data_IF_479454482369
#
_entry.id   IF_479454482369
#
_cell.length_a   1.000
_cell.length_b   1.000
_cell.length_c   1.000
_cell.angle_alpha   90.00
_cell.angle_beta   90.00
_cell.angle_gamma   90.00
#
_symmetry.space_group_name_H-M   'P 1'
#
loop_
_entity.id
_entity.type
_entity.pdbx_description
1 polymer ?
#
# COMPACT_ATOMS: atom_id res chain seq x y z
N UNK A 1 19.84 -6.18 13.96
CA UNK A 1 19.46 -6.59 12.49
C UNK A 1 19.14 -6.11 12.02
N UNK A 2 18.24 -4.80 12.41
CA UNK A 2 17.24 -3.92 11.80
C UNK A 2 18.23 -2.11 11.23
N UNK A 3 18.83 -2.15 11.88
CA UNK A 3 20.50 -1.19 11.60
C UNK A 3 20.55 -1.32 10.28
N UNK A 4 21.06 -2.42 10.19
CA UNK A 4 22.35 -2.93 8.91
C UNK A 4 21.28 -3.13 7.39
N UNK A 5 19.59 -3.69 7.75
CA UNK A 5 18.98 -2.93 6.57
C UNK A 5 18.52 -1.92 6.36
N UNK A 6 17.97 -1.38 7.23
CA UNK A 6 18.19 0.41 7.02
C UNK A 6 19.04 1.05 6.29
N UNK A 7 20.54 1.00 7.11
CA UNK A 7 21.76 1.63 5.84
C UNK A 7 21.50 1.08 4.67
N UNK A 8 21.38 -0.15 4.75
CA UNK A 8 21.64 -0.68 3.12
C UNK A 8 20.05 0.13 2.14
N UNK A 9 19.45 0.14 2.43
CA UNK A 9 18.34 0.64 1.65
C UNK A 9 18.48 2.28 1.62
N UNK A 10 19.44 3.16 3.06
CA UNK A 10 19.48 4.50 2.44
C UNK A 10 20.79 4.74 1.74
N UNK A 11 21.49 3.80 1.45
CA UNK A 11 22.62 3.75 0.72
C UNK A 11 22.30 3.41 -0.92
N UNK A 12 20.90 2.15 -1.31
CA UNK A 12 20.30 1.75 -2.24
C UNK A 12 19.41 3.56 -2.90
N UNK A 13 19.34 4.35 -2.09
CA UNK A 13 18.49 5.23 -2.60
C UNK A 13 19.58 6.41 -2.49
N UNK A 14 20.44 6.71 -1.59
CA UNK A 14 21.59 7.57 -2.33
C UNK A 14 22.16 7.08 -3.42
N UNK A 15 22.39 5.86 -3.71
CA UNK A 15 23.04 5.33 -4.77
C UNK A 15 22.05 5.70 -6.31
N UNK A 16 20.34 6.11 -6.28
CA UNK A 16 19.52 5.92 -7.31
C UNK A 16 19.44 7.87 -7.08
N UNK A 17 20.11 8.85 -6.18
CA UNK A 17 19.71 9.58 -5.75
C UNK A 17 20.94 10.41 -6.76
N UNK A 18 22.18 9.47 -6.61
CA UNK A 18 23.52 10.12 -7.51
C UNK A 18 23.74 9.56 -8.98
N UNK A 19 22.89 8.63 -9.03
CA UNK A 19 22.28 8.29 -10.60
C UNK A 19 21.74 9.31 -11.57
N UNK A 20 20.59 9.64 -10.85
CA UNK A 20 19.67 10.87 -11.15
C UNK A 20 20.77 12.56 -11.51
N UNK A 21 21.82 12.57 -10.38
CA UNK A 21 22.63 13.44 -10.68
C UNK A 21 23.95 13.22 -11.54
N UNK A 22 24.13 12.04 -12.22
CA UNK A 22 25.10 12.20 -12.95
C UNK A 22 24.73 12.35 -13.89
N UNK A 23 23.34 11.96 -14.44
CA UNK A 23 22.41 12.40 -15.71
C UNK A 23 22.02 13.78 -15.69
N UNK A 24 22.76 14.08 -14.59
CA UNK A 24 22.30 15.96 -14.67
C UNK A 24 23.63 16.49 -15.25
N UNK A 25 24.71 15.90 -15.21
CA UNK A 25 26.47 16.25 -15.39
C UNK A 25 26.77 16.49 -16.54
N UNK A 26 26.01 15.84 -17.51
CA UNK A 26 26.54 15.88 -19.52
C UNK A 26 26.05 17.39 -19.46
N UNK A 27 26.82 18.24 -19.93
CA UNK A 27 26.79 19.36 -20.18
C UNK A 27 25.57 20.29 -20.19
N UNK A 28 25.75 21.39 -19.36
CA UNK A 28 24.87 21.87 -18.75
C UNK A 28 25.33 23.34 -20.00
N UNK A 29 24.69 23.10 -20.68
CA UNK A 29 24.19 24.17 -21.89
C UNK A 29 23.51 25.20 -20.91
N UNK A 30 23.49 26.24 -20.76
CA UNK A 30 22.70 26.82 -19.37
C UNK A 30 21.35 26.47 -20.00
N UNK A 31 20.59 25.70 -19.48
CA UNK A 31 19.36 25.53 -20.83
C UNK A 31 18.35 26.70 -19.88
N UNK A 32 18.28 27.81 -20.80
CA UNK A 32 17.81 28.75 -20.15
C UNK A 32 15.58 29.14 -19.69
N UNK A 33 15.54 27.37 -20.08
CA UNK A 33 14.18 26.98 -19.84
C UNK A 33 14.00 25.68 -19.32
N UNK A 34 15.43 25.22 -18.45
CA UNK A 34 14.91 24.13 -18.04
C UNK A 34 14.65 24.35 -15.71
N UNK A 35 14.74 23.28 -15.35
CA UNK A 35 13.60 23.63 -13.82
C UNK A 35 14.33 24.34 -13.12
N UNK A 36 15.22 25.31 -13.41
CA UNK A 36 15.87 26.02 -12.77
C UNK A 36 15.64 27.52 -12.47
N UNK A 37 15.07 27.68 -14.12
CA UNK A 37 14.70 28.97 -15.01
C UNK A 37 13.18 28.82 -14.38
N UNK A 38 12.42 27.33 -14.26
CA UNK A 38 11.03 27.66 -13.84
C UNK A 38 11.05 28.16 -12.56
N UNK A 39 11.97 27.76 -11.71
CA UNK A 39 11.77 28.11 -10.18
C UNK A 39 12.04 29.41 -9.90
N UNK A 40 12.85 29.98 -10.94
CA UNK A 40 13.17 31.29 -10.67
C UNK A 40 12.38 32.67 -11.25
N UNK A 41 11.96 32.44 -12.30
CA UNK A 41 11.10 33.22 -13.44
C UNK A 41 9.42 32.59 -12.95
N UNK A 42 9.35 31.92 -12.76
CA UNK A 42 7.77 31.28 -12.65
C UNK A 42 7.00 32.09 -11.59
N UNK A 43 6.35 32.09 -11.83
CA UNK A 43 4.70 32.81 -11.22
C UNK A 43 4.62 31.94 -9.37
N UNK A 44 3.72 32.30 -8.77
CA UNK A 44 3.77 31.74 -7.63
C UNK A 44 3.18 30.36 -7.69
N UNK A 45 2.31 30.19 -9.02
CA UNK A 45 0.72 29.44 -9.26
C UNK A 45 1.52 28.33 -9.79
N UNK A 46 2.86 28.57 -10.66
CA UNK A 46 3.59 27.42 -11.17
C UNK A 46 4.07 26.93 -10.00
N UNK A 47 4.84 27.77 -9.01
CA UNK A 47 5.33 27.21 -8.16
C UNK A 47 4.93 26.50 -7.24
N UNK A 48 3.27 26.83 -7.05
CA UNK A 48 2.78 26.14 -6.06
C UNK A 48 2.17 24.95 -6.66
N UNK A 49 2.06 24.53 -8.03
CA UNK A 49 1.78 23.56 -8.61
C UNK A 49 3.11 22.59 -8.98
N UNK A 50 4.25 22.97 -8.87
CA UNK A 50 5.36 22.14 -8.45
C UNK A 50 5.03 21.63 -7.70
N UNK A 51 5.39 22.45 -6.56
CA UNK A 51 5.42 21.65 -4.86
C UNK A 51 4.28 20.68 -4.55
N UNK A 52 3.08 20.80 -5.06
CA UNK A 52 1.91 19.87 -4.83
C UNK A 52 2.35 18.65 -5.55
N UNK A 53 3.16 18.38 -7.31
CA UNK A 53 3.73 17.48 -7.79
C UNK A 53 4.77 16.90 -7.09
N UNK A 54 5.37 17.45 -6.33
CA UNK A 54 6.33 16.85 -5.81
C UNK A 54 5.90 16.28 -4.54
N UNK A 55 5.36 16.86 -3.50
CA UNK A 55 4.45 16.41 -2.74
C UNK A 55 3.48 15.15 -3.09
N UNK A 56 2.88 15.05 -3.73
CA UNK A 56 2.42 13.47 -4.68
C UNK A 56 3.22 12.41 -4.92
N UNK A 57 4.18 13.15 -5.67
CA UNK A 57 5.51 11.76 -5.66
C UNK A 57 6.26 11.30 -4.36
N UNK A 58 6.74 12.42 -3.61
CA UNK A 58 6.75 11.93 -2.20
C UNK A 58 6.24 10.62 -1.49
N UNK A 59 4.62 10.97 -1.59
CA UNK A 59 3.32 9.90 -0.83
C UNK A 59 3.42 9.23 -1.59
N UNK A 60 3.39 9.29 -2.86
CA UNK A 60 3.28 8.19 -3.60
C UNK A 60 5.00 6.59 -3.64
N UNK A 61 5.78 6.93 -3.27
CA UNK A 61 6.89 6.56 -3.31
C UNK A 61 7.08 6.20 -1.77
N UNK A 62 6.26 6.85 -1.18
CA UNK A 62 6.35 6.76 0.61
C UNK A 62 5.54 5.03 0.80
N UNK A 63 4.03 5.07 0.34
CA UNK A 63 2.86 4.49 0.37
C UNK A 63 3.52 3.04 -0.54
N UNK A 64 4.63 3.15 -1.57
CA UNK A 64 5.10 2.09 -2.43
C UNK A 64 5.74 1.31 -1.33
N UNK A 65 6.91 1.67 -0.65
CA UNK A 65 7.66 1.53 -0.39
C UNK A 65 7.18 0.76 1.50
N UNK A 66 6.41 1.12 2.16
CA UNK A 66 5.81 1.00 2.97
C UNK A 66 5.39 -0.45 3.13
N UNK A 67 4.57 0.06 2.37
CA UNK A 67 3.17 -1.40 1.40
C UNK A 67 4.01 -2.51 1.31
N UNK A 68 5.32 -2.51 0.36
CA UNK A 68 6.26 -3.34 0.07
C UNK A 68 6.69 -4.28 1.10
N UNK A 69 7.14 -3.15 1.90
CA UNK A 69 7.53 -3.83 3.52
C UNK A 69 6.56 -4.49 4.21
N UNK A 70 5.24 -4.25 4.16
CA UNK A 70 4.28 -4.97 4.96
C UNK A 70 3.83 -6.37 4.33
N UNK A 71 4.22 -5.94 2.78
CA UNK A 71 3.73 -7.57 2.35
C UNK A 71 4.56 -8.58 2.30
N UNK A 72 5.94 -7.83 2.25
CA UNK A 72 6.91 -9.32 2.66
C UNK A 72 6.80 -9.63 3.93
N UNK A 73 6.86 -8.68 4.99
CA UNK A 73 6.37 -9.75 6.52
C UNK A 73 5.32 -10.38 6.40
N UNK A 74 4.01 -9.92 5.78
CA UNK A 74 2.78 -10.99 5.65
C UNK A 74 3.39 -11.96 5.41
N UNK A 75 4.11 -12.07 3.90
CA UNK A 75 4.46 -13.55 3.30
C UNK A 75 5.24 -14.17 4.71
N UNK A 76 6.45 -13.51 5.10
CA UNK A 76 7.10 -14.29 6.15
C UNK A 76 6.40 -15.00 7.39
N UNK A 77 5.43 -14.24 7.80
CA UNK A 77 4.32 -14.34 8.66
C UNK A 77 3.66 -16.04 8.73
N UNK A 78 2.80 -15.70 7.16
CA UNK A 78 2.04 -16.66 6.33
C UNK A 78 3.02 -18.29 6.74
N UNK A 79 4.41 -18.17 5.86
CA UNK A 79 5.47 -19.35 6.22
C UNK A 79 5.81 -20.20 7.69
N UNK A 80 6.10 -18.80 8.73
CA UNK A 80 6.18 -19.05 10.04
C UNK A 80 4.29 -19.77 10.60
N UNK A 81 3.68 -19.53 10.56
CA UNK A 81 2.61 -19.93 10.40
C UNK A 81 2.31 -21.56 9.73
N UNK A 82 2.61 -21.84 9.02
CA UNK A 82 2.54 -23.32 7.69
C UNK A 82 3.11 -23.88 8.56
N UNK A 83 4.88 -23.62 9.46
CA UNK A 83 5.85 -24.16 9.94
C UNK A 83 5.63 -24.29 11.24
N UNK A 84 4.92 -23.64 11.77
CA UNK A 84 5.26 -23.96 13.42
C UNK A 84 3.79 -24.04 13.98
N UNK A 85 2.22 -23.47 12.91
CA UNK A 85 0.96 -23.07 14.39
C UNK A 85 0.30 -24.79 14.16
N UNK A 86 0.64 -25.44 12.77
CA UNK A 86 0.20 -26.90 13.02
C UNK A 86 0.18 -28.03 13.25
N UNK A 87 1.55 -27.48 13.67
CA UNK A 87 2.36 -28.66 14.62
C UNK A 87 2.18 -28.59 16.15
N UNK A 88 1.40 -27.67 16.31
CA UNK A 88 1.23 -27.51 17.98
C UNK A 88 0.21 -28.20 18.80
N UNK A 89 0.05 -28.43 19.56
CA UNK A 89 -0.85 -29.61 20.27
C UNK A 89 -2.39 -28.50 20.43
N UNK A 90 -2.28 -27.83 20.56
CA UNK A 90 -3.65 -26.58 20.74
C UNK A 90 -3.49 -25.57 20.09
N UNK A 91 -4.72 -24.86 19.52
CA UNK A 91 -4.60 -23.91 18.71
C UNK A 91 -4.37 -22.16 19.72
N UNK A 92 -4.21 -22.62 20.80
CA UNK A 92 -3.78 -21.49 21.73
C UNK A 92 -2.64 -21.69 21.64
N UNK A 93 -1.94 -22.65 21.90
CA UNK A 93 -0.16 -23.19 22.09
C UNK A 93 0.44 -22.60 20.68
N UNK A 94 0.03 -23.16 19.51
CA UNK A 94 0.19 -22.49 18.03
C UNK A 94 0.30 -20.82 17.73
N UNK A 95 -1.00 -20.52 18.32
CA UNK A 95 -1.42 -18.91 18.60
C UNK A 95 -0.15 -18.14 19.16
N UNK A 96 0.25 -18.78 20.70
CA UNK A 96 1.71 -18.35 21.64
C UNK A 96 2.91 -18.13 20.70
N UNK A 97 3.26 -19.31 19.71
CA UNK A 97 4.54 -19.42 19.34
C UNK A 97 4.49 -18.61 17.96
N UNK A 98 3.52 -17.83 17.70
CA UNK A 98 3.56 -17.00 16.29
C UNK A 98 4.38 -15.30 17.16
N UNK A 99 4.18 -14.95 16.28
CA UNK A 99 5.13 -13.38 16.36
C UNK A 99 3.89 -12.70 17.23
N UNK A 100 3.83 -11.76 17.94
CA UNK A 100 2.94 -10.75 18.33
C UNK A 100 2.28 -10.01 17.47
N UNK A 101 3.23 -9.62 16.27
CA UNK A 101 2.49 -8.73 15.31
C UNK A 101 2.04 -9.40 14.12
N UNK A 102 1.97 -10.82 14.13
CA UNK A 102 1.44 -12.02 13.21
C UNK A 102 0.06 -11.27 12.97
N UNK A 103 -0.40 -11.19 11.63
CA UNK A 103 -1.97 -11.52 11.62
C UNK A 103 -2.26 -12.64 11.91
N UNK A 104 -1.86 -13.33 11.12
CA UNK A 104 -1.90 -14.93 11.61
C UNK A 104 -2.43 -15.46 13.42
N UNK A 105 -1.49 -15.06 13.89
CA UNK A 105 -1.52 -14.95 15.50
C UNK A 105 -3.10 -14.06 15.99
N UNK A 106 -3.29 -13.03 15.12
CA UNK A 106 -4.09 -11.94 15.43
C UNK A 106 -5.77 -12.63 15.07
N UNK A 107 -6.02 -13.37 14.01
CA UNK A 107 -7.31 -14.23 13.29
C UNK A 107 -7.19 -15.50 14.52
N UNK A 108 -6.46 -16.38 14.86
CA UNK A 108 -6.54 -17.46 15.71
C UNK A 108 -6.95 -17.16 17.10
N UNK A 109 -6.40 -16.11 17.55
CA UNK A 109 -6.81 -15.43 18.77
C UNK A 109 -7.65 -15.28 18.63
N UNK A 110 -8.69 -14.31 17.80
CA UNK A 110 -10.04 -13.73 17.33
C UNK A 110 -10.84 -15.40 17.66
N UNK A 111 -10.57 -15.96 16.68
CA UNK A 111 -11.14 -17.53 16.50
C UNK A 111 -11.62 -18.38 17.86
N UNK A 112 -10.49 -18.10 18.59
CA UNK A 112 -10.74 -18.41 20.16
C UNK A 112 -11.66 -17.84 20.72
N UNK A 113 -11.48 -16.55 20.77
CA UNK A 113 -12.29 -15.58 21.54
C UNK A 113 -13.58 -15.85 21.26
N UNK A 114 -13.96 -16.06 20.02
CA UNK A 114 -15.41 -16.77 19.34
C UNK A 114 -15.59 -17.64 19.81
N UNK A 115 -15.22 -18.45 19.87
CA UNK A 115 -15.53 -19.86 20.38
C UNK A 115 -15.45 -20.00 21.69
N UNK A 116 -15.11 -19.50 22.53
CA UNK A 116 -15.06 -19.62 24.24
C UNK A 116 -15.70 -18.47 24.73
N UNK A 117 -16.35 -17.39 24.04
CA UNK A 117 -17.35 -15.88 24.40
C UNK A 117 -18.82 -16.29 23.91
N UNK A 118 -18.99 -17.99 23.15
CA UNK A 118 -20.52 -17.97 23.04
C UNK A 118 -21.22 -18.07 24.00
N UNK A 119 -22.04 -17.37 24.42
CA UNK A 119 -22.76 -17.50 26.02
C UNK A 119 -23.77 -16.31 25.82
N UNK A 120 -24.99 -16.39 26.76
CA UNK A 120 -25.54 -15.18 26.78
C UNK A 120 -26.61 -14.78 25.73
N UNK A 121 -26.50 -13.73 25.27
CA UNK A 121 -27.05 -13.21 23.64
C UNK A 121 -26.68 -13.74 23.08
N UNK A 122 -25.11 -14.32 22.54
CA UNK A 122 -24.61 -14.47 21.66
C UNK A 122 -25.36 -16.21 21.56
N UNK A 123 -25.33 -17.18 22.84
CA UNK A 123 -26.35 -18.54 22.51
C UNK A 123 -27.35 -18.44 21.53
N UNK A 124 -28.27 -17.21 21.05
CA UNK A 124 -29.07 -17.34 20.39
C UNK A 124 -28.88 -17.61 18.77
N UNK A 125 -27.29 -17.74 18.54
CA UNK A 125 -26.74 -17.38 17.24
C UNK A 125 -26.09 -18.75 16.96
N UNK A 126 -26.02 -19.65 16.22
CA UNK A 126 -25.43 -21.31 15.92
C UNK A 126 -24.00 -20.90 15.94
N UNK A 127 -23.26 -21.68 16.93
CA UNK A 127 -21.87 -21.88 17.25
C UNK A 127 -21.44 -21.87 16.43
N UNK A 128 -21.40 -22.48 14.76
CA UNK A 128 -20.31 -22.81 14.07
C UNK A 128 -20.84 -21.37 13.40
N UNK A 129 -22.00 -20.51 13.01
CA UNK A 129 -21.75 -19.35 12.37
C UNK A 129 -21.25 -18.24 13.53
N UNK A 130 -21.49 -18.06 14.53
CA UNK A 130 -20.49 -17.17 15.43
C UNK A 130 -19.02 -17.23 15.48
N UNK A 131 -18.45 -18.46 15.72
CA UNK A 131 -16.82 -18.77 14.90
C UNK A 131 -16.60 -18.37 13.48
N UNK A 132 -17.36 -18.77 13.05
CA UNK A 132 -16.68 -18.04 11.20
C UNK A 132 -17.57 -16.97 11.30
N UNK A 133 -18.23 -16.40 11.77
CA UNK A 133 -18.18 -14.78 11.97
C UNK A 133 -16.97 -13.98 12.54
N UNK A 134 -16.87 -14.61 13.31
CA UNK A 134 -15.58 -13.74 14.07
C UNK A 134 -14.44 -13.85 13.13
N UNK A 135 -14.02 -15.22 13.13
CA UNK A 135 -12.74 -15.21 11.73
C UNK A 135 -12.91 -14.25 11.01
N UNK A 136 -14.17 -14.43 10.04
CA UNK A 136 -14.00 -13.69 8.68
C UNK A 136 -14.34 -11.99 9.39
N UNK A 137 -14.39 -11.69 10.18
CA UNK A 137 -14.34 -10.19 10.64
C UNK A 137 -12.86 -9.98 11.17
N UNK A 138 -12.01 -10.88 11.55
CA UNK A 138 -10.65 -10.87 11.81
C UNK A 138 -10.36 -10.77 10.91
N UNK A 139 -10.16 -11.83 9.46
CA UNK A 139 -9.52 -11.78 8.08
C UNK A 139 -9.86 -10.25 7.48
N UNK A 140 -11.26 -9.52 7.58
CA UNK A 140 -11.59 -8.67 6.69
C UNK A 140 -10.88 -7.21 7.52
N UNK A 141 -10.60 -7.30 8.97
CA UNK A 141 -9.73 -6.45 9.69
C UNK A 141 -8.04 -6.35 8.81
N UNK A 142 -7.69 -7.72 8.74
CA UNK A 142 -6.37 -8.06 7.90
C UNK A 142 -6.31 -7.25 6.46
N UNK A 143 -7.69 -7.63 5.78
CA UNK A 143 -7.85 -6.87 4.49
C UNK A 143 -7.55 -5.54 3.93
N UNK A 144 -8.67 -4.96 5.22
CA UNK A 144 -8.68 -3.34 5.31
C UNK A 144 -7.20 -2.82 5.22
N UNK A 145 -6.30 -2.98 6.44
CA UNK A 145 -5.23 -2.56 6.82
C UNK A 145 -3.89 -3.32 5.72
N UNK A 146 -4.85 -3.86 5.03
CA UNK A 146 -3.70 -4.38 3.54
C UNK A 146 -3.98 -3.42 2.57
N UNK A 147 -5.61 -2.52 2.64
CA UNK A 147 -5.77 -1.63 1.73
C UNK A 147 -5.30 -0.30 2.04
N UNK A 148 -4.88 0.17 2.87
CA UNK A 148 -4.41 1.12 3.45
C UNK A 148 -3.54 1.63 2.94
N UNK A 149 -4.11 3.24 2.55
CA UNK A 149 -2.64 3.75 1.30
C UNK A 149 -2.95 3.67 -0.01
N UNK A 150 -3.70 2.32 -0.58
CA UNK A 150 -3.39 2.44 -1.69
C UNK A 150 -4.17 3.39 -2.75
N UNK A 151 -5.03 4.05 -1.52
CA UNK A 151 -6.07 5.22 -2.35
C UNK A 151 -5.14 6.65 -2.35
N UNK A 152 -3.93 6.29 -1.74
CA UNK A 152 -3.34 7.64 -2.15
C UNK A 152 -2.81 7.58 -3.61
N UNK A 153 -2.17 5.95 -3.96
CA UNK A 153 -1.40 5.83 -5.39
C UNK A 153 -2.70 6.24 -6.27
N UNK A 154 -3.56 5.56 -6.20
CA UNK A 154 -5.07 5.71 -7.35
C UNK A 154 -5.32 6.84 -7.34
N UNK A 155 -5.49 7.70 -6.18
CA UNK A 155 -5.73 9.53 -6.73
C UNK A 155 -4.65 10.46 -7.41
N UNK A 156 -3.20 10.08 -6.75
CA UNK A 156 -2.15 10.73 -7.82
C UNK A 156 -2.12 10.19 -8.68
N UNK A 157 -2.29 8.82 -9.10
CA UNK A 157 -2.04 8.72 -10.35
C UNK A 157 -3.18 8.88 -11.32
N UNK A 158 -4.29 9.19 -10.60
CA UNK A 158 -4.94 9.94 -11.30
C UNK A 158 -5.71 11.48 -11.70
N UNK A 159 -4.77 12.05 -11.02
CA UNK A 159 -5.20 13.29 -10.48
C UNK A 159 -3.49 14.16 -10.89
N UNK A 160 -2.55 13.81 -10.88
CA UNK A 160 -1.43 14.14 -11.19
C UNK A 160 -0.96 14.94 -12.37
N UNK A 161 -1.85 14.07 -13.78
CA UNK A 161 -1.60 14.69 -14.96
C UNK A 161 -2.33 16.08 -14.98
N UNK A 162 -3.83 15.77 -14.43
CA UNK A 162 -4.20 16.98 -14.60
C UNK A 162 -3.27 18.24 -13.59
N UNK A 163 -3.00 18.05 -12.51
CA UNK A 163 -2.06 19.03 -11.71
C UNK A 163 -1.31 19.77 -12.70
N UNK A 164 -0.30 18.82 -13.48
CA UNK A 164 0.26 18.65 -14.40
C UNK A 164 -0.10 19.90 -15.68
N UNK A 165 -1.36 19.06 -16.63
CA UNK A 165 -1.83 20.35 -17.12
C UNK A 165 -2.30 21.52 -17.17
N UNK A 166 -2.64 21.59 -15.44
CA UNK A 166 -3.09 22.43 -15.06
C UNK A 166 -2.06 24.02 -14.76
N UNK A 167 -0.78 23.20 -15.04
CA UNK A 167 0.06 23.91 -14.47
C UNK A 167 0.66 24.76 -15.72
N UNK A 168 0.42 24.06 -17.48
CA UNK A 168 0.84 24.07 -18.72
C UNK A 168 -0.06 25.59 -18.98
N UNK A 169 -1.67 24.93 -18.80
CA UNK A 169 -2.73 26.54 -19.29
C UNK A 169 -2.30 27.51 -18.62
N UNK A 170 -2.17 27.40 -17.53
CA UNK A 170 -1.60 28.68 -16.47
C UNK A 170 0.13 29.57 -17.07
N UNK A 171 0.62 28.53 -17.45
CA UNK A 171 1.88 29.07 -17.80
C UNK A 171 1.80 29.80 -19.06
N UNK A 172 1.06 29.17 -20.35
CA UNK A 172 0.82 29.32 -21.36
C UNK A 172 -0.46 30.98 -21.21
N UNK A 173 -1.60 30.69 -20.60
CA UNK A 173 -2.03 32.32 -20.39
C UNK A 173 -1.29 33.06 -19.98
N UNK A 174 -0.28 33.23 -19.11
CA UNK A 174 0.68 33.95 -18.40
C UNK A 174 1.61 34.84 -19.44
N UNK A 175 2.23 33.59 -20.27
CA UNK A 175 2.74 34.15 -21.90
C UNK A 175 2.08 35.48 -22.40
N UNK A 176 0.88 34.57 -22.77
CA UNK A 176 -0.15 35.68 -23.95
C UNK A 176 -0.23 36.59 -23.05
N UNK A 177 -0.86 36.74 -21.76
CA UNK A 177 -1.18 38.56 -21.27
C UNK A 177 -0.06 39.22 -21.25
N UNK A 178 1.71 38.83 -21.05
CA UNK A 178 2.55 39.38 -21.09
C UNK A 178 2.83 39.67 -22.69
N UNK A 179 2.46 39.00 -23.69
CA UNK A 179 2.68 39.23 -25.03
C UNK A 179 1.56 40.36 -25.43
N UNK A 180 0.43 40.35 -25.37
CA UNK A 180 -0.70 41.26 -25.32
C UNK A 180 -0.31 42.68 -24.71
N UNK A 181 0.45 42.70 -23.43
CA UNK A 181 0.83 44.05 -22.43
C UNK A 181 2.12 44.39 -23.62
N UNK A 182 3.05 43.70 -24.10
CA UNK A 182 3.74 44.31 -24.54
C UNK A 182 3.88 44.96 -26.30
N UNK A 183 2.97 44.49 -26.36
CA UNK A 183 2.15 44.99 -28.06
C UNK A 183 3.60 44.17 -29.17
N UNK A 184 4.57 43.77 -28.90
CA UNK A 184 5.25 42.89 -29.31
C UNK A 184 5.61 41.51 -29.09
N UNK A 185 4.80 40.58 -30.43
CA UNK A 185 4.54 39.29 -30.44
C UNK A 185 6.18 39.14 -31.13
N UNK A 186 7.83 38.57 -30.56
CA UNK A 186 8.66 38.00 -30.45
C UNK A 186 8.42 36.57 -30.35
N UNK A 187 9.49 35.47 -30.81
CA UNK A 187 9.26 34.26 -30.36
C UNK A 187 10.23 34.16 -29.53
N UNK A 188 11.29 34.87 -29.05
CA UNK A 188 12.06 34.80 -28.12
C UNK A 188 11.63 35.02 -26.55
N UNK A 189 10.01 35.85 -26.76
CA UNK A 189 9.39 35.75 -25.31
C UNK A 189 8.46 35.13 -25.66
N UNK A 190 7.83 34.58 -26.39
CA UNK A 190 7.17 32.75 -26.36
C UNK A 190 7.49 31.86 -25.59
N UNK A 191 8.80 31.26 -26.45
CA UNK A 191 9.44 29.93 -26.33
C UNK A 191 9.84 29.83 -24.71
N UNK A 192 10.37 30.28 -23.98
CA UNK A 192 10.47 30.51 -22.77
C UNK A 192 9.26 30.15 -21.93
N UNK A 193 8.65 30.93 -22.05
CA UNK A 193 7.22 30.40 -20.90
C UNK A 193 6.58 29.30 -21.15
N UNK A 194 6.12 29.12 -22.85
CA UNK A 194 5.75 27.97 -23.54
C UNK A 194 5.89 26.64 -23.09
N UNK A 195 7.54 26.78 -23.10
CA UNK A 195 8.84 25.70 -23.10
C UNK A 195 8.65 25.17 -21.36
N UNK A 196 8.20 25.82 -20.51
CA UNK A 196 8.40 25.71 -18.81
C UNK A 196 6.78 25.17 -18.88
N UNK A 197 6.23 25.45 -19.52
CA UNK A 197 4.81 25.26 -19.47
C UNK A 197 4.99 23.66 -19.62
N UNK A 198 5.40 23.40 -20.43
CA UNK A 198 5.36 22.02 -21.06
C UNK A 198 5.94 20.65 -20.08
N UNK A 199 6.99 21.29 -19.53
CA UNK A 199 7.38 20.60 -18.76
C UNK A 199 6.98 20.43 -17.06
N UNK A 200 5.73 21.39 -17.03
CA UNK A 200 4.90 20.90 -16.05
C UNK A 200 3.80 19.59 -16.28
N UNK A 201 3.40 19.42 -17.45
CA UNK A 201 3.05 18.13 -17.85
C UNK A 201 4.19 16.77 -17.72
N UNK A 202 4.82 17.67 -18.50
CA UNK A 202 5.93 16.29 -18.44
C UNK A 202 5.91 15.71 -17.02
N UNK A 203 6.35 16.56 -15.42
CA UNK A 203 6.35 16.14 -14.41
C UNK A 203 5.06 15.33 -14.05
N UNK A 204 4.01 15.95 -14.54
CA UNK A 204 2.81 15.61 -13.86
C UNK A 204 2.44 14.19 -14.67
N UNK A 205 3.14 13.73 -15.85
CA UNK A 205 2.98 12.50 -16.27
C UNK A 205 4.29 11.58 -15.37
N UNK A 206 5.45 11.90 -15.48
CA UNK A 206 6.50 11.68 -14.82
C UNK A 206 6.11 11.04 -13.36
N UNK A 207 5.32 11.59 -12.05
CA UNK A 207 4.27 11.32 -10.95
C UNK A 207 3.47 10.19 -11.22
N UNK A 208 2.29 10.40 -12.19
CA UNK A 208 1.59 9.78 -11.97
C UNK A 208 1.54 8.11 -12.84
N UNK A 209 2.84 8.15 -13.76
CA UNK A 209 3.04 6.54 -14.03
C UNK A 209 3.64 5.69 -13.02
N UNK A 210 4.48 6.41 -12.47
CA UNK A 210 4.61 5.11 -11.24
C UNK A 210 3.83 5.05 -9.82
N UNK A 211 3.19 6.07 -10.03
CA UNK A 211 2.08 6.14 -8.48
C UNK A 211 0.82 4.41 -9.84
N UNK A 212 0.39 4.85 -10.75
CA UNK A 212 -0.43 4.08 -11.61
C UNK A 212 -0.02 2.29 -11.16
N UNK A 213 1.26 2.59 -11.54
CA UNK A 213 2.28 1.36 -11.71
C UNK A 213 2.32 0.61 -10.57
N UNK A 214 2.77 1.26 -9.87
CA UNK A 214 2.73 0.60 -7.91
C UNK A 214 1.78 0.24 -7.04
N UNK A 215 0.59 1.02 -7.20
CA UNK A 215 -0.86 0.65 -7.30
C UNK A 215 -1.14 -0.65 -8.16
N UNK A 216 -1.01 -1.04 -9.44
CA UNK A 216 -1.37 -2.53 -9.88
C UNK A 216 -1.19 -3.27 -9.35
N UNK A 217 0.29 -3.08 -8.93
CA UNK A 217 1.31 -4.04 -8.62
C UNK A 217 1.05 -4.54 -6.67
N UNK A 218 1.22 -3.45 -5.96
CA UNK A 218 0.55 -3.78 -4.80
C UNK A 218 -0.82 -4.53 -4.65
N UNK A 219 -1.85 -3.76 -5.61
CA UNK A 219 -3.32 -4.46 -5.70
C UNK A 219 -3.38 -6.06 -5.68
N UNK A 220 -2.40 -6.41 -6.68
CA UNK A 220 -2.33 -7.50 -7.27
C UNK A 220 -1.63 -8.39 -6.27
N UNK A 221 -0.50 -8.34 -5.23
CA UNK A 221 0.20 -9.05 -4.35
C UNK A 221 -0.77 -8.70 -3.20
N UNK A 222 -1.59 -7.87 -2.84
CA UNK A 222 -2.36 -8.10 -1.62
C UNK A 222 -3.62 -9.02 -1.72
N UNK A 223 -4.09 -9.63 -3.25
CA UNK A 223 -4.76 -10.65 -3.35
C UNK A 223 -4.26 -11.92 -3.04
N UNK A 224 -2.95 -12.37 -3.73
CA UNK A 224 -1.97 -13.33 -3.05
C UNK A 224 -1.72 -13.46 -1.62
N UNK A 225 -1.19 -12.33 -1.09
CA UNK A 225 -1.38 -12.90 0.67
C UNK A 225 -2.55 -13.11 1.30
N UNK A 226 -3.73 -12.26 0.97
CA UNK A 226 -5.06 -12.71 1.57
C UNK A 226 -5.43 -14.10 0.92
N UNK A 227 -5.49 -14.74 -0.04
CA UNK A 227 -5.31 -16.13 -0.47
C UNK A 227 -4.54 -16.73 1.17
N UNK A 228 -3.52 -16.94 1.01
CA UNK A 228 -2.98 -17.69 2.11
C UNK A 228 -3.62 -17.16 3.79
N UNK A 229 -4.11 -15.74 3.97
CA UNK A 229 -4.57 -15.51 4.87
C UNK A 229 -6.23 -16.24 4.80
N UNK A 230 -6.85 -16.24 3.67
CA UNK A 230 -7.96 -17.12 4.13
C UNK A 230 -7.94 -19.16 4.10
N UNK A 231 -7.21 -19.30 3.40
CA UNK A 231 -6.42 -20.46 3.74
C UNK A 231 -6.17 -20.94 4.61
N UNK A 232 -5.12 -20.26 5.99
CA UNK A 232 -5.41 -20.44 7.16
C UNK A 232 -6.48 -20.05 7.95
N UNK A 233 -7.80 -19.43 7.79
CA UNK A 233 -8.58 -18.97 8.40
C UNK A 233 -9.81 -19.92 8.13
N UNK A 234 -9.54 -20.94 6.71
CA UNK A 234 -10.70 -22.04 6.67
C UNK A 234 -10.22 -23.44 7.50
N UNK A 235 -8.79 -23.39 7.87
CA UNK A 235 -8.02 -24.44 8.38
C UNK A 235 -8.23 -24.58 9.97
N UNK A 236 -8.03 -22.99 10.32
CA UNK A 236 -8.40 -22.79 11.66
C UNK A 236 -9.99 -23.03 11.76
N UNK A 237 -10.74 -22.98 11.19
CA UNK A 237 -12.26 -22.65 10.92
C UNK A 237 -12.82 -24.16 11.55
N UNK A 238 -12.05 -24.99 10.84
CA UNK A 238 -12.10 -26.55 10.80
C UNK A 238 -11.88 -27.52 12.23
N UNK A 239 -10.65 -26.43 12.49
CA UNK A 239 -10.09 -27.44 13.76
C UNK A 239 -10.92 -26.97 14.72
N UNK A 240 -11.18 -25.79 14.91
CA UNK A 240 -11.71 -25.01 16.15
C UNK A 240 -13.48 -25.87 16.19
N UNK A 241 -14.04 -26.18 15.14
CA UNK A 241 -15.04 -27.23 15.04
C UNK A 241 -15.05 -28.59 14.85
N UNK A 242 -13.87 -29.08 14.61
CA UNK A 242 -13.35 -30.60 15.28
C UNK A 242 -13.48 -30.64 16.50
N UNK A 243 -12.87 -29.92 17.30
CA UNK A 243 -12.46 -29.77 18.35
C UNK A 243 -14.68 -30.61 18.89
N UNK A 244 -15.12 -30.04 19.06
CA UNK A 244 -16.67 -29.96 19.32
C UNK A 244 -17.51 -31.62 19.14
N UNK A 245 -16.35 -32.02 17.93
CA UNK A 245 -16.57 -33.39 17.90
C UNK A 245 -15.58 -34.85 18.37
N UNK A 246 -15.04 -34.45 19.76
CA UNK A 246 -14.68 -35.58 20.11
C UNK A 246 -15.26 -36.48 20.26
N UNK A 247 -14.07 -37.79 20.10
CA UNK A 247 -15.30 -39.47 20.38
C UNK A 247 -15.15 -39.50 21.50
N UNK A 248 -16.24 -38.86 22.31
CA UNK A 248 -16.84 -39.64 23.92
C UNK A 248 -18.22 -39.23 23.94
N UNK A 249 -18.96 -39.44 23.22
CA UNK A 249 -20.11 -39.67 23.47
C UNK A 249 -21.25 -41.04 22.44
N UNK A 250 -20.82 -41.92 22.53
CA UNK A 250 -20.71 -42.94 21.04
C UNK A 250 -20.65 -44.15 21.67
N UNK A 251 -20.77 -45.11 23.22
CA UNK A 251 -20.37 -46.33 23.67
C UNK A 251 -21.28 -46.54 24.67
N UNK A 252 -22.47 -46.55 24.81
CA UNK A 252 -22.98 -47.15 25.86
C UNK A 252 -24.30 -47.76 25.39
N UNK A 253 -24.68 -48.64 24.32
CA UNK A 253 -25.75 -49.42 24.11
C UNK A 253 -25.11 -50.61 24.83
N UNK A 254 -25.06 -50.77 26.23
CA UNK A 254 -25.25 -52.66 26.44
C UNK A 254 -25.98 -53.31 26.33
N UNK A 255 -25.70 -54.72 25.62
CA UNK A 255 -26.94 -55.66 25.27
C UNK A 255 -28.01 -55.83 26.86
N UNK A 256 -29.03 -55.64 26.37
CA UNK A 256 -30.12 -56.41 27.46
C UNK A 256 -30.53 -57.77 26.78
N UNK A 257 -29.91 -58.45 27.75
CA UNK A 257 -30.84 -60.23 27.69
C UNK A 257 -31.87 -59.91 28.20
N UNK A 258 -33.05 -60.59 27.23
CA UNK A 258 -34.20 -61.44 27.52
C UNK A 258 -34.98 -61.02 26.85
#
# INVERSE_FOLDING_TARGET
>A
MYLIRIQRWLLLISVCLLSVSAFAAEESLDNPYGLSALWAQGDWVAKATLLILVLMSMASWYVIFTKLMDQNRLMGFAQAANASFWNAGTVQQGAADLDADSPFRFIAEKGLEGASKHTGLLGAVDFNTWVTMSIQRAMNHVQSRMQDGLAVLATVGSTAPFVGLFGTVWGIYNALVKIGMSGQASIDKVAGPVGESLIMTAIGLAVAVPAVLGYNWLVRRNKIAMEEVQAFGADLHAVLLGKGTGPGTGANAGPNSK
#
